data_IF_226297214311
#
_entry.id   IF_226297214311
#
_cell.length_a   1.000
_cell.length_b   1.000
_cell.length_c   1.000
_cell.angle_alpha   90.00
_cell.angle_beta   90.00
_cell.angle_gamma   90.00
#
_symmetry.space_group_name_H-M   'P 1'
#
loop_
_entity.id
_entity.type
_entity.pdbx_description
1 polymer ?
#
# COMPACT_ATOMS: atom_id res chain seq x y z
N UNK A 1 10.30 0.31 2.93
CA UNK A 1 10.34 1.12 1.28
C UNK A 1 9.68 1.83 1.96
N UNK A 2 9.93 3.18 0.63
CA UNK A 2 8.55 3.97 0.18
C UNK A 2 8.18 3.56 -1.02
N UNK A 3 7.05 4.00 -0.79
CA UNK A 3 5.95 4.03 -2.08
C UNK A 3 4.58 4.84 -2.12
N UNK A 4 4.07 5.15 -3.06
CA UNK A 4 2.67 5.63 -3.14
C UNK A 4 1.60 5.59 -3.26
N UNK A 5 0.56 5.66 -2.64
CA UNK A 5 -0.65 4.73 -2.14
C UNK A 5 -1.79 5.77 -2.63
N UNK A 6 -2.82 5.44 -4.07
CA UNK A 6 -3.82 6.22 -4.00
C UNK A 6 -4.67 5.67 -3.03
N UNK A 7 -6.53 5.93 -2.95
CA UNK A 7 -7.02 5.93 -2.12
C UNK A 7 -7.79 4.21 -2.51
N UNK A 8 -7.84 4.33 -3.80
CA UNK A 8 -7.81 2.59 -3.57
C UNK A 8 -7.14 1.62 -3.61
N UNK A 9 -5.71 2.32 -3.28
CA UNK A 9 -4.34 1.40 -2.54
C UNK A 9 -4.95 1.23 -1.39
N UNK A 10 -4.99 2.15 -0.58
CA UNK A 10 -5.15 2.80 0.91
C UNK A 10 -5.94 1.28 1.55
N UNK A 11 -7.61 1.16 0.29
CA UNK A 11 -8.84 1.01 0.85
C UNK A 11 -8.54 -0.91 0.59
N UNK A 12 -8.18 -1.20 -0.57
CA UNK A 12 -7.26 -2.69 -0.66
C UNK A 12 -6.13 -3.00 0.43
N UNK A 13 -5.51 -2.60 0.69
CA UNK A 13 -4.47 -3.00 2.01
C UNK A 13 -5.67 -2.89 3.00
N UNK A 14 -6.30 -2.00 3.46
CA UNK A 14 -7.01 -2.58 4.46
C UNK A 14 -8.02 -3.35 4.58
N UNK A 15 -8.64 -3.62 3.33
CA UNK A 15 -9.66 -4.78 3.37
C UNK A 15 -8.80 -6.35 2.71
N UNK A 16 -7.31 -6.27 2.75
CA UNK A 16 -7.30 -7.62 1.97
C UNK A 16 -6.12 -8.17 3.66
N UNK A 17 -4.96 -6.77 4.14
CA UNK A 17 -4.38 -7.05 5.29
C UNK A 17 -3.03 -7.37 4.31
N UNK A 18 -2.92 -7.09 3.03
CA UNK A 18 -1.56 -7.25 2.30
C UNK A 18 -1.22 -5.59 1.35
N UNK A 19 0.17 -5.42 1.76
CA UNK A 19 0.36 -3.86 0.79
C UNK A 19 -0.05 -4.23 -0.05
N UNK A 20 -0.99 -2.87 -0.88
CA UNK A 20 -0.95 -2.95 -1.68
C UNK A 20 -0.55 -1.28 -2.57
N UNK A 21 -0.06 -0.48 -3.19
CA UNK A 21 0.31 0.32 -4.17
C UNK A 21 -0.13 0.91 -5.11
N UNK A 22 0.71 2.28 -5.64
CA UNK A 22 -0.09 2.64 -6.74
C UNK A 22 1.21 3.17 -7.29
N UNK A 23 1.55 2.65 -8.64
CA UNK A 23 2.74 2.97 -9.22
C UNK A 23 2.55 3.77 -10.29
N UNK A 24 2.71 5.28 -9.54
CA UNK A 24 2.40 6.89 -10.50
C UNK A 24 3.37 6.50 -11.98
N UNK A 25 4.43 5.92 -12.28
CA UNK A 25 5.04 5.87 -13.72
C UNK A 25 4.12 5.00 -14.66
N UNK A 26 3.78 3.53 -14.00
CA UNK A 26 2.91 3.01 -14.49
C UNK A 26 1.28 2.95 -14.53
N UNK A 27 0.54 4.09 -13.49
CA UNK A 27 -0.20 4.26 -13.43
C UNK A 27 -1.20 2.95 -13.46
N UNK A 28 -0.70 2.14 -12.36
CA UNK A 28 -1.32 1.04 -11.92
C UNK A 28 -1.45 0.91 -10.89
N UNK A 29 -2.28 0.10 -10.03
CA UNK A 29 -2.27 -0.43 -8.76
C UNK A 29 -1.56 -2.14 -8.61
N UNK A 30 -1.21 -2.35 -8.11
CA UNK A 30 -0.37 -3.45 -7.95
C UNK A 30 -0.43 -3.85 -6.56
N UNK A 31 -0.17 -5.24 -6.12
CA UNK A 31 0.07 -5.97 -4.42
C UNK A 31 1.16 -5.68 -4.51
N UNK A 32 2.12 -5.56 -3.86
CA UNK A 32 3.79 -6.16 -2.95
C UNK A 32 3.91 -7.17 -3.22
N UNK A 33 4.70 -7.71 -4.40
CA UNK A 33 5.35 -9.38 -4.06
C UNK A 33 4.29 -10.42 -5.02
N UNK A 34 3.21 -9.44 -5.51
CA UNK A 34 2.21 -10.60 -6.14
C UNK A 34 2.87 -11.08 -7.63
N UNK A 35 4.09 -10.61 -7.94
CA UNK A 35 4.94 -11.72 -8.77
C UNK A 35 5.87 -12.16 -8.18
N UNK A 36 6.55 -12.15 -6.98
CA UNK A 36 7.61 -12.71 -6.09
C UNK A 36 7.54 -13.50 -5.23
N UNK A 37 6.19 -13.46 -4.70
CA UNK A 37 5.63 -13.87 -3.61
C UNK A 37 6.19 -13.56 -2.25
N UNK A 38 7.08 -12.23 -2.77
CA UNK A 38 7.65 -11.46 -0.93
C UNK A 38 6.31 -10.93 -0.72
N UNK A 39 5.25 -11.17 -0.52
CA UNK A 39 4.01 -10.17 0.57
C UNK A 39 4.49 -9.73 1.61
N UNK A 40 3.48 -8.47 1.55
CA UNK A 40 4.10 -7.56 2.82
C UNK A 40 2.51 -7.77 3.76
N UNK A 41 2.42 -8.40 4.76
CA UNK A 41 1.25 -8.47 5.59
C UNK A 41 1.20 -7.36 6.56
N UNK A 42 0.16 -7.07 6.56
CA UNK A 42 0.43 -6.20 7.54
C UNK A 42 -0.16 -5.71 8.91
N UNK A 43 0.45 -5.28 9.93
CA UNK A 43 0.00 -5.30 11.20
C UNK A 43 -0.86 -4.61 11.95
N UNK A 44 -0.55 -3.07 11.45
CA UNK A 44 -1.14 -1.84 11.52
C UNK A 44 -0.99 -1.05 10.55
N UNK A 45 -1.61 -0.20 10.33
CA UNK A 45 -1.88 1.91 10.09
C UNK A 45 -2.08 2.45 10.51
N UNK A 46 -1.02 3.41 10.45
CA UNK A 46 -0.77 4.40 11.37
C UNK A 46 -1.04 5.48 10.10
N UNK A 47 -1.39 6.45 10.18
CA UNK A 47 -1.12 8.26 9.51
C UNK A 47 -0.60 8.96 10.24
N UNK A 48 0.27 9.93 10.29
CA UNK A 48 0.53 10.84 10.44
C UNK A 48 0.13 12.08 10.93
N UNK A 49 0.50 13.28 11.67
CA UNK A 49 -0.71 14.14 12.09
C UNK A 49 -1.39 15.20 11.23
N UNK A 50 -0.98 15.56 10.14
CA UNK A 50 -1.45 15.60 8.50
C UNK A 50 -2.32 15.31 7.95
N UNK A 51 -2.02 14.00 8.23
CA UNK A 51 -3.07 12.91 7.26
C UNK A 51 -2.46 12.72 5.65
N UNK A 52 -1.15 12.96 5.19
CA UNK A 52 -0.53 13.08 4.17
C UNK A 52 0.32 11.74 3.75
N UNK A 53 0.53 10.98 5.03
CA UNK A 53 1.62 10.05 4.83
C UNK A 53 1.21 8.29 5.66
N UNK A 54 1.08 7.22 5.59
CA UNK A 54 0.53 6.55 6.15
C UNK A 54 1.97 5.64 6.21
N UNK A 55 1.94 5.05 7.19
CA UNK A 55 3.37 3.67 7.89
C UNK A 55 2.28 2.75 8.23
N UNK A 56 3.06 1.41 7.81
CA UNK A 56 2.48 0.06 8.09
C UNK A 56 3.54 -0.59 8.21
#
# INVERSE_FOLDING_TARGET
MLAYADREALERTAATGLAHYFSRSRQVLWQKGETSGHVQRIAEIRLDCDGDAVLY
#
